data_IF_036549700225
#
_entry.id   IF_036549700225
#
_cell.length_a   1.000
_cell.length_b   1.000
_cell.length_c   1.000
_cell.angle_alpha   90.00
_cell.angle_beta   90.00
_cell.angle_gamma   90.00
#
_symmetry.space_group_name_H-M   'P 1'
#
loop_
_entity.id
_entity.type
_entity.pdbx_description
1 polymer ?
#
# COMPACT_ATOMS: atom_id res chain seq x y z
N UNK A 1 0.79 -50.67 37.04
CA UNK A 1 0.32 -50.63 35.58
C UNK A 1 0.38 -48.90 35.78
N UNK A 2 0.45 -48.22 34.92
CA UNK A 2 0.85 -46.60 34.79
C UNK A 2 -0.82 -45.79 34.17
N UNK A 3 -0.79 -44.90 35.16
CA UNK A 3 -2.18 -44.03 35.02
C UNK A 3 -1.66 -42.63 34.43
N UNK A 4 -2.62 -42.45 33.48
CA UNK A 4 -2.73 -41.29 32.57
C UNK A 4 -1.82 -40.07 32.36
N UNK A 5 -1.32 -40.48 30.86
CA UNK A 5 -1.66 -40.06 29.67
C UNK A 5 -1.53 -37.87 29.82
N UNK A 6 -0.42 -37.48 29.81
CA UNK A 6 0.01 -36.47 29.50
C UNK A 6 -1.29 -35.15 29.13
N UNK A 7 -0.60 -34.17 29.66
CA UNK A 7 -1.05 -32.89 29.67
C UNK A 7 -0.86 -31.91 28.87
N UNK A 8 -1.47 -32.17 26.96
CA UNK A 8 -1.00 -31.68 26.07
C UNK A 8 -1.55 -30.40 26.10
N UNK A 9 -0.57 -29.47 25.85
CA UNK A 9 -0.52 -27.80 26.08
C UNK A 9 -1.82 -27.48 25.31
N UNK A 10 -2.53 -26.47 26.23
CA UNK A 10 -3.11 -25.35 25.48
C UNK A 10 -2.21 -24.60 25.06
N UNK A 11 -2.29 -23.79 23.52
CA UNK A 11 -2.00 -22.54 22.96
C UNK A 11 -1.86 -23.26 21.86
N UNK A 12 -3.21 -23.22 21.48
CA UNK A 12 -3.67 -22.45 19.89
C UNK A 12 -3.26 -20.77 19.95
N UNK A 13 -2.47 -20.80 19.62
CA UNK A 13 -2.00 -19.12 19.48
C UNK A 13 -3.19 -18.25 18.52
N UNK A 14 -3.68 -17.26 19.37
CA UNK A 14 -4.83 -16.80 18.04
C UNK A 14 -3.66 -16.63 16.81
N UNK A 15 -4.64 -16.79 15.68
CA UNK A 15 -4.33 -15.68 14.48
C UNK A 15 -4.92 -14.32 15.01
N UNK A 16 -3.80 -13.77 15.29
CA UNK A 16 -3.78 -12.13 14.78
C UNK A 16 -4.72 -12.04 13.48
N UNK A 17 -6.00 -11.96 13.28
CA UNK A 17 -6.26 -11.47 12.50
C UNK A 17 -5.48 -10.06 11.72
N UNK A 18 -4.43 -9.75 10.80
CA UNK A 18 -3.66 -8.54 10.42
C UNK A 18 -4.89 -7.67 10.80
N UNK A 19 -3.98 -6.24 11.69
CA UNK A 19 -4.71 -5.49 12.36
C UNK A 19 -5.53 -4.49 11.33
N UNK A 20 -6.85 -4.82 11.25
CA UNK A 20 -7.33 -3.64 10.49
C UNK A 20 -6.84 -1.86 11.11
N UNK A 21 -6.20 -1.36 10.16
CA UNK A 21 -5.85 -0.32 10.37
C UNK A 21 -6.85 0.54 10.85
N UNK A 22 -6.70 0.92 11.69
CA UNK A 22 -7.70 2.20 12.31
C UNK A 22 -7.26 3.43 11.32
N UNK A 23 -8.39 3.65 10.31
CA UNK A 23 -7.94 4.92 9.37
C UNK A 23 -8.14 6.19 10.31
N UNK A 24 -6.99 6.49 10.18
CA UNK A 24 -6.78 8.18 11.06
C UNK A 24 -7.09 9.11 9.34
N UNK A 25 -7.34 10.37 10.06
CA UNK A 25 -7.55 10.94 8.92
C UNK A 25 -6.29 11.14 8.55
N UNK A 26 -6.20 11.06 7.30
CA UNK A 26 -4.57 11.55 6.80
C UNK A 26 -4.56 13.35 6.09
N UNK A 27 -3.02 13.86 6.84
CA UNK A 27 -2.84 14.77 5.96
C UNK A 27 -3.05 14.55 4.46
N UNK A 28 -3.90 15.58 3.20
CA UNK A 28 -3.75 15.92 1.91
C UNK A 28 -4.26 16.80 1.35
N UNK A 29 -3.36 17.16 1.05
CA UNK A 29 -3.82 18.09 -0.34
C UNK A 29 -3.57 17.48 -1.84
N UNK A 30 -4.28 16.34 -2.33
CA UNK A 30 -4.10 15.76 -3.48
C UNK A 30 -4.65 16.54 -5.09
N UNK A 31 -4.50 16.27 -5.90
CA UNK A 31 -5.34 16.53 -6.97
C UNK A 31 -5.51 15.14 -7.86
N UNK A 32 -6.44 14.76 -8.09
CA UNK A 32 -6.94 13.31 -8.68
C UNK A 32 -6.96 13.79 -10.57
N UNK A 33 -6.31 13.47 -11.59
CA UNK A 33 -7.28 13.65 -12.65
C UNK A 33 -7.17 11.87 -13.09
N UNK A 34 -7.94 11.45 -14.02
CA UNK A 34 -8.33 10.23 -14.66
C UNK A 34 -7.75 9.25 -14.32
N UNK A 35 -6.30 9.10 -14.45
CA UNK A 35 -5.16 8.10 -14.48
C UNK A 35 -4.24 8.84 -13.24
N UNK A 36 -4.35 10.23 -12.67
CA UNK A 36 -2.33 10.42 -12.41
C UNK A 36 -3.25 10.77 -10.64
N UNK A 37 -2.70 10.79 -9.91
CA UNK A 37 -2.46 11.37 -8.72
C UNK A 37 -1.15 12.01 -8.59
N UNK A 38 -1.56 13.43 -7.95
CA UNK A 38 -0.27 14.32 -7.57
C UNK A 38 -0.54 14.58 -6.25
N UNK A 39 0.18 14.40 -5.36
CA UNK A 39 0.42 14.36 -3.69
C UNK A 39 1.50 14.84 -3.32
N UNK A 40 1.36 15.08 -2.04
CA UNK A 40 2.53 15.87 -1.16
C UNK A 40 2.29 15.40 -0.11
N UNK A 41 3.46 14.60 0.37
CA UNK A 41 3.81 13.53 1.49
C UNK A 41 5.08 14.09 2.45
N UNK A 42 4.93 14.43 3.49
CA UNK A 42 6.01 15.55 4.11
C UNK A 42 6.38 16.56 3.24
N UNK A 43 7.71 16.63 2.49
CA UNK A 43 8.16 17.82 1.78
C UNK A 43 8.48 17.46 0.24
N UNK A 44 8.04 15.80 -0.21
CA UNK A 44 8.13 14.98 -1.17
C UNK A 44 6.64 15.54 -1.81
N UNK A 45 6.67 16.12 -3.51
CA UNK A 45 5.69 15.51 -3.89
C UNK A 45 6.18 14.35 -4.83
N UNK A 46 4.71 13.92 -5.04
CA UNK A 46 4.58 12.13 -5.81
C UNK A 46 3.61 12.27 -6.88
N UNK A 47 4.27 11.96 -8.42
CA UNK A 47 3.14 11.76 -9.17
C UNK A 47 2.78 10.37 -9.37
N UNK A 48 2.06 9.40 -9.57
CA UNK A 48 1.63 8.47 -9.08
C UNK A 48 0.70 7.96 -10.58
N UNK A 49 0.83 7.09 -11.04
CA UNK A 49 0.55 6.75 -12.19
C UNK A 49 0.38 5.06 -12.67
N UNK A 50 -0.91 4.44 -13.24
CA UNK A 50 -0.97 3.03 -13.43
C UNK A 50 -0.11 3.21 -15.00
N UNK A 51 0.65 1.82 -15.21
CA UNK A 51 1.79 1.63 -16.39
C UNK A 51 0.46 0.55 -17.33
N UNK A 52 -0.49 -0.06 -16.16
CA UNK A 52 -1.25 -1.11 -16.61
C UNK A 52 -2.32 -1.61 -15.43
N UNK A 53 -3.44 -1.87 -15.44
CA UNK A 53 -4.18 -1.95 -14.37
C UNK A 53 -5.10 -0.42 -14.27
N UNK A 54 -5.39 -0.28 -13.27
CA UNK A 54 -5.79 -1.56 -12.05
C UNK A 54 -6.96 -2.30 -12.11
N UNK A 55 -6.43 -3.72 -12.18
CA UNK A 55 -7.46 -4.69 -12.58
C UNK A 55 -7.79 -5.78 -11.39
N UNK A 56 -9.68 -5.34 -11.90
CA UNK A 56 -10.10 -6.30 -10.88
C UNK A 56 -10.23 -8.33 -10.80
N UNK A 57 -8.82 -8.69 -11.00
CA UNK A 57 -9.04 -9.62 -11.29
C UNK A 57 -7.80 -10.74 -10.68
N UNK A 58 -7.37 -11.46 -9.80
CA UNK A 58 -6.26 -11.84 -9.13
C UNK A 58 -5.03 -12.72 -10.33
N UNK A 59 -5.37 -12.55 -11.54
CA UNK A 59 -4.52 -13.49 -12.47
C UNK A 59 -3.67 -12.64 -12.98
N UNK A 60 -3.96 -11.10 -12.64
CA UNK A 60 -3.41 -10.09 -13.83
C UNK A 60 -3.08 -9.00 -12.45
N UNK A 61 -1.85 -8.73 -12.70
CA UNK A 61 -1.05 -7.76 -12.15
C UNK A 61 -0.85 -6.49 -12.18
N UNK A 62 -1.85 -5.58 -11.74
CA UNK A 62 -1.43 -4.06 -11.93
C UNK A 62 -0.35 -3.40 -11.14
N UNK A 63 0.31 -2.23 -12.34
CA UNK A 63 1.72 -1.60 -12.12
C UNK A 63 1.37 -0.44 -12.21
N UNK A 64 2.29 -0.04 -10.98
CA UNK A 64 1.82 1.39 -10.59
C UNK A 64 3.31 1.96 -10.53
N UNK A 65 3.63 3.37 -11.16
CA UNK A 65 4.93 4.22 -11.41
C UNK A 65 4.50 5.02 -10.34
N UNK A 66 5.60 5.36 -10.04
CA UNK A 66 5.59 6.75 -8.48
C UNK A 66 6.88 7.43 -9.36
N UNK A 67 6.74 8.45 -9.66
CA UNK A 67 7.93 9.74 -9.47
C UNK A 67 8.16 10.57 -8.36
N UNK A 68 9.50 10.59 -8.00
CA UNK A 68 9.18 11.84 -6.61
C UNK A 68 9.88 12.72 -7.07
N UNK A 69 9.33 13.88 -6.37
CA UNK A 69 9.87 14.96 -6.53
C UNK A 69 10.28 15.87 -5.09
N UNK A 70 11.46 16.38 -5.15
CA UNK A 70 11.61 17.54 -3.68
C UNK A 70 12.25 18.64 -4.71
N UNK A 71 11.36 20.09 -4.04
CA UNK A 71 12.02 21.09 -4.98
C UNK A 71 11.81 21.26 -6.38
N UNK A 72 11.13 20.63 -7.04
CA UNK A 72 10.55 20.24 -8.37
C UNK A 72 11.37 19.63 -8.74
N UNK A 73 12.40 18.98 -7.84
CA UNK A 73 13.22 18.35 -9.16
C UNK A 73 13.17 16.61 -8.56
N UNK A 74 13.17 15.66 -9.31
CA UNK A 74 13.42 14.19 -9.39
C UNK A 74 14.34 13.75 -8.35
N UNK A 75 14.29 13.10 -7.26
CA UNK A 75 14.75 12.96 -5.84
C UNK A 75 14.01 11.87 -5.17
N UNK A 76 15.40 11.28 -5.01
CA UNK A 76 15.19 9.98 -4.39
C UNK A 76 14.47 9.94 -2.93
N UNK A 77 13.56 9.46 -2.45
CA UNK A 77 13.03 9.14 -0.87
C UNK A 77 14.54 9.19 -0.24
N UNK A 78 14.96 9.85 1.05
CA UNK A 78 15.82 9.52 2.22
C UNK A 78 16.28 8.30 2.48
N UNK A 79 17.25 8.14 3.10
CA UNK A 79 17.66 6.86 3.62
C UNK A 79 16.92 6.67 4.58
N UNK A 80 16.45 5.65 5.06
CA UNK A 80 15.34 5.10 6.23
C UNK A 80 13.78 5.21 6.04
N UNK A 81 13.52 5.65 4.96
CA UNK A 81 12.14 5.65 3.92
C UNK A 81 12.40 4.86 3.47
N UNK A 82 10.39 4.55 2.64
CA UNK A 82 10.18 3.40 2.09
C UNK A 82 8.93 3.68 1.72
N UNK A 83 8.85 3.46 -0.02
CA UNK A 83 7.29 3.44 -0.15
C UNK A 83 6.38 2.24 0.55
N UNK A 84 5.43 2.50 -0.05
CA UNK A 84 4.63 0.99 0.18
C UNK A 84 3.13 1.40 -0.32
N UNK A 85 2.28 0.32 -0.49
CA UNK A 85 1.36 0.89 -1.42
C UNK A 85 0.04 -0.34 -0.68
N UNK A 86 -1.08 0.60 -0.29
CA UNK A 86 -2.12 -0.33 0.24
C UNK A 86 -3.56 0.08 -0.32
N UNK A 87 -4.60 -0.97 -0.40
CA UNK A 87 -5.08 -0.16 -0.84
C UNK A 87 -6.14 -1.61 -0.38
N UNK A 88 -7.85 -0.73 -0.05
CA UNK A 88 -8.93 -1.58 0.50
C UNK A 88 -10.14 -1.54 -0.28
N UNK A 89 -11.50 -2.16 -0.30
CA UNK A 89 -12.67 -1.67 -0.49
C UNK A 89 -13.23 -1.34 0.64
N UNK A 90 -13.68 -0.31 0.76
CA UNK A 90 -14.81 0.28 2.17
C UNK A 90 -15.76 -0.60 2.39
N UNK A 91 -16.44 -0.67 0.99
CA UNK A 91 -18.21 -1.17 1.43
C UNK A 91 -18.18 -2.81 1.85
N UNK A 92 -16.96 -3.08 1.97
CA UNK A 92 -16.83 -4.97 1.85
C UNK A 92 -15.66 -5.26 3.07
N UNK A 93 -14.88 -4.29 3.50
CA UNK A 93 -13.91 -4.12 4.43
C UNK A 93 -12.77 -5.38 3.53
N UNK A 94 -12.78 -5.61 2.61
CA UNK A 94 -11.94 -6.41 2.13
C UNK A 94 -10.43 -5.87 1.67
N UNK A 95 -9.15 -6.36 1.51
CA UNK A 95 -7.86 -5.85 1.19
C UNK A 95 -7.89 -6.10 -0.38
N UNK A 96 -6.77 -5.29 -0.93
CA UNK A 96 -6.42 -6.85 -1.47
C UNK A 96 -5.09 -7.78 -1.75
N UNK A 97 -5.49 -8.60 -2.59
CA UNK A 97 -4.70 -10.16 -2.44
C UNK A 97 -3.44 -9.40 -2.50
N UNK A 98 -2.45 -8.49 -3.44
CA UNK A 98 -1.38 -8.57 -2.86
C UNK A 98 -1.05 -6.96 -2.92
N UNK A 99 -0.06 -6.17 -1.93
CA UNK A 99 0.53 -5.35 -2.33
C UNK A 99 1.70 -5.04 -3.33
N UNK A 100 2.63 -6.02 -3.41
CA UNK A 100 3.53 -5.69 -4.52
C UNK A 100 4.90 -5.01 -3.48
N UNK A 101 5.63 -4.98 -4.26
CA UNK A 101 6.99 -4.30 -3.29
C UNK A 101 7.67 -3.14 -4.68
N UNK A 102 7.79 -1.83 -4.24
CA UNK A 102 8.21 -0.73 -4.98
C UNK A 102 10.07 -0.94 -4.84
N UNK A 103 10.22 -0.78 -6.80
CA UNK A 103 11.53 -1.37 -6.71
C UNK A 103 12.16 -0.13 -7.45
N UNK A 104 13.02 0.77 -6.87
CA UNK A 104 14.12 2.07 -7.33
C UNK A 104 14.34 1.28 -8.94
N UNK A 105 14.07 2.25 -10.40
CA UNK A 105 14.71 2.21 -11.14
C UNK A 105 15.84 3.31 -11.63
N UNK A 106 15.41 4.66 -11.16
CA UNK A 106 16.19 5.68 -10.96
C UNK A 106 16.19 6.68 -10.24
N UNK A 107 16.79 7.67 -10.32
CA UNK A 107 16.36 8.71 -9.11
C UNK A 107 15.11 9.20 -9.22
N UNK A 108 14.85 9.37 -8.30
CA UNK A 108 12.92 9.52 -8.02
C UNK A 108 12.13 8.97 -8.74
N UNK A 109 12.43 7.73 -9.22
CA UNK A 109 11.73 6.89 -10.21
C UNK A 109 11.07 5.31 -9.18
N UNK A 110 10.43 5.38 -8.92
CA UNK A 110 9.65 4.05 -8.52
C UNK A 110 8.59 3.17 -9.38
N UNK A 111 9.01 1.88 -9.10
CA UNK A 111 8.04 0.50 -9.87
C UNK A 111 7.49 -0.32 -9.09
N UNK A 112 5.97 -0.52 -8.80
CA UNK A 112 5.62 -1.54 -8.32
C UNK A 112 4.93 -2.34 -9.01
N UNK A 113 4.91 -3.45 -9.60
CA UNK A 113 4.92 -4.70 -10.46
C UNK A 113 3.96 -5.98 -10.05
N UNK A 114 3.70 -5.78 -8.63
CA UNK A 114 3.27 -7.21 -7.99
C UNK A 114 1.93 -6.61 -7.27
N UNK A 115 0.99 -5.79 -7.87
CA UNK A 115 -0.20 -5.44 -7.14
C UNK A 115 -1.35 -6.21 -8.31
N UNK A 116 -1.77 -7.16 -7.12
CA UNK A 116 -3.40 -7.47 -7.07
C UNK A 116 -4.51 -7.41 -6.78
N UNK A 117 -5.34 -7.45 -7.17
CA UNK A 117 -6.84 -7.02 -6.92
C UNK A 117 -7.57 -8.50 -7.11
N UNK A 118 -8.89 -8.87 -6.25
CA UNK A 118 -9.20 -10.44 -5.94
C UNK A 118 -10.70 -9.89 -6.78
N UNK A 119 -11.22 -8.56 -7.45
CA UNK A 119 -12.56 -8.08 -7.49
C UNK A 119 -12.54 -6.70 -8.55
N UNK A 120 -13.56 -6.59 -9.35
CA UNK A 120 -13.94 -5.10 -9.91
C UNK A 120 -14.59 -4.18 -8.64
N UNK A 121 -14.74 -3.19 -8.62
CA UNK A 121 -15.48 -2.18 -7.55
C UNK A 121 -14.86 -1.07 -7.24
N UNK A 122 -15.22 -0.30 -6.48
CA UNK A 122 -14.92 1.03 -5.82
C UNK A 122 -13.53 0.58 -4.82
N UNK A 123 -13.01 0.64 -4.64
CA UNK A 123 -11.55 0.80 -4.33
C UNK A 123 -10.95 2.22 -3.55
N UNK A 124 -10.42 2.10 -2.31
CA UNK A 124 -9.77 3.12 -1.76
C UNK A 124 -8.44 2.83 -1.48
N UNK A 125 -7.65 3.36 -2.45
CA UNK A 125 -5.69 3.13 -2.53
C UNK A 125 -4.78 4.27 -1.49
N UNK A 126 -4.19 3.73 -1.06
CA UNK A 126 -3.32 4.27 -0.16
C UNK A 126 -1.98 4.19 -0.73
N UNK A 127 -1.10 5.47 -0.77
CA UNK A 127 0.01 5.08 -0.76
C UNK A 127 1.03 5.97 1.02
N UNK A 128 1.97 5.19 0.98
CA UNK A 128 2.51 5.32 2.38
C UNK A 128 4.09 5.63 2.32
N UNK A 129 4.41 6.57 3.05
CA UNK A 129 6.20 6.91 3.57
C UNK A 129 6.25 6.26 4.69
N UNK A 130 6.88 5.13 4.81
CA UNK A 130 6.90 4.30 6.13
C UNK A 130 8.77 4.43 6.85
N UNK A 131 8.88 4.20 7.62
CA UNK A 131 10.18 4.36 8.27
C UNK A 131 10.86 2.50 7.96
N UNK A 132 12.09 2.66 8.58
CA UNK A 132 12.63 1.47 8.63
C UNK A 132 12.25 0.10 9.48
N UNK A 133 10.62 1.09 10.64
CA UNK A 133 10.34 -0.13 11.12
C UNK A 133 8.82 -0.24 10.56
N UNK A 134 8.80 0.00 9.73
CA UNK A 134 7.23 -0.24 9.11
C UNK A 134 6.00 1.02 9.73
N UNK A 135 6.31 1.64 10.53
CA UNK A 135 5.74 2.87 11.18
C UNK A 135 5.62 3.95 9.66
N UNK A 136 3.93 4.30 9.59
CA UNK A 136 3.88 5.54 9.13
C UNK A 136 3.96 6.99 9.27
N UNK A 137 4.98 7.42 8.30
CA UNK A 137 5.31 8.47 8.91
C UNK A 137 4.15 9.81 8.04
N UNK A 138 3.58 9.05 7.08
CA UNK A 138 2.78 9.86 6.36
C UNK A 138 1.89 9.41 5.01
N UNK A 139 0.87 9.62 5.11
CA UNK A 139 0.04 9.28 3.22
C UNK A 139 -0.62 9.89 2.84
N UNK A 140 -0.86 9.41 1.61
CA UNK A 140 -2.03 9.77 0.53
C UNK A 140 -3.14 8.84 0.38
N UNK A 141 -4.47 9.14 0.31
CA UNK A 141 -5.41 8.45 0.07
C UNK A 141 -6.12 8.71 -1.28
N UNK A 142 -6.75 7.86 -2.34
CA UNK A 142 -7.32 7.98 -3.04
C UNK A 142 -8.20 7.39 -3.64
N UNK A 143 -9.41 7.57 -3.88
CA UNK A 143 -10.58 6.54 -4.12
C UNK A 143 -10.42 6.01 -5.90
N UNK A 144 -10.82 5.11 -6.29
CA UNK A 144 -10.81 4.66 -7.81
C UNK A 144 -11.75 3.73 -8.04
N UNK A 145 -12.45 3.62 -9.19
CA UNK A 145 -13.38 2.37 -9.78
C UNK A 145 -12.87 2.27 -10.94
N UNK A 146 -13.00 0.63 -11.05
CA UNK A 146 -12.47 -0.03 -12.15
C UNK A 146 -12.81 -1.71 -12.27
#
# INVERSE_FOLDING_TARGET
>A
MNHFIILSLFFLVSCGSPQNHKIKEGTTNSKLSEKNLQAQILDYQFDVKWLGGPFGNSKQQSKLIVFVYRNSKLSDIESGLHLQFYSSMPSMGHPMAEAGEFVRLSEGVYLNNGIKFNMPGEWMHELWLVDENFDTQDYVVWPESF
#
